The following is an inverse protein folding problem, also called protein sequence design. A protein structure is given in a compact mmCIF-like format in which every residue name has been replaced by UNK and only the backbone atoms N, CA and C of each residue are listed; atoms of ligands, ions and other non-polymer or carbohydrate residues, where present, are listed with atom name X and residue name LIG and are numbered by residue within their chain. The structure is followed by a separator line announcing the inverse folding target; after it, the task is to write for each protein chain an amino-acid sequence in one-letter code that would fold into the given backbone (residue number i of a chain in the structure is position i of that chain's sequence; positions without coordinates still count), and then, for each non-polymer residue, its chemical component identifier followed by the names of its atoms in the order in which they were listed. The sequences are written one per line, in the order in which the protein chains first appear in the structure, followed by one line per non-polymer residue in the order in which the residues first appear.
data_IF_809049584880
#
_entry.id   IF_809049584880
#
_cell.length_a   1.000
_cell.length_b   1.000
_cell.length_c   1.000
_cell.angle_alpha   90.00
_cell.angle_beta   90.00
_cell.angle_gamma   90.00
#
_symmetry.space_group_name_H-M   'P 1'
#
loop_
_entity.id
_entity.type
_entity.pdbx_description
1 polymer ?
#
# COMPACT_ATOMS: atom_id res chain seq x y z
N UNK A 1 66.09 -12.14 56.42
CA UNK A 1 65.23 -13.43 55.62
C UNK A 1 63.47 -13.30 55.24
N UNK A 2 63.46 -11.88 55.98
CA UNK A 2 62.26 -11.76 55.95
C UNK A 2 61.47 -10.33 54.98
N UNK A 3 62.29 -9.55 54.61
CA UNK A 3 62.54 -8.39 53.58
C UNK A 3 61.58 -9.43 52.33
N UNK A 4 62.18 -10.13 51.95
CA UNK A 4 61.38 -10.39 50.48
C UNK A 4 59.87 -11.32 50.42
N UNK A 5 59.79 -11.41 51.27
CA UNK A 5 57.89 -12.13 51.52
C UNK A 5 57.42 -11.33 52.14
N UNK A 6 57.75 -9.90 52.43
CA UNK A 6 56.89 -8.86 53.16
C UNK A 6 56.79 -7.84 51.93
N UNK A 7 57.49 -7.91 51.01
CA UNK A 7 57.98 -6.99 49.83
C UNK A 7 56.55 -7.96 49.12
N UNK A 8 57.06 -9.55 48.78
CA UNK A 8 56.41 -9.81 47.57
C UNK A 8 54.71 -9.67 48.07
N UNK A 9 54.01 -10.07 49.48
CA UNK A 9 52.94 -9.92 49.42
C UNK A 9 52.34 -8.67 49.62
N UNK A 10 53.13 -7.42 49.66
CA UNK A 10 52.98 -5.96 49.67
C UNK A 10 52.82 -5.89 48.04
N UNK A 11 53.53 -6.02 46.80
CA UNK A 11 53.67 -6.23 45.90
C UNK A 11 52.03 -7.06 45.35
N UNK A 12 51.30 -8.16 45.99
CA UNK A 12 50.37 -9.10 45.31
C UNK A 12 48.95 -8.04 45.89
N UNK A 13 49.23 -7.63 47.42
CA UNK A 13 48.32 -6.88 47.39
C UNK A 13 47.82 -5.52 46.29
N UNK A 14 48.82 -5.05 45.88
CA UNK A 14 48.80 -3.83 44.99
C UNK A 14 48.17 -4.13 43.92
N UNK A 15 48.65 -5.60 43.25
CA UNK A 15 48.38 -6.15 41.99
C UNK A 15 47.13 -6.79 41.89
N UNK A 16 46.37 -7.15 43.15
CA UNK A 16 45.40 -7.79 43.25
C UNK A 16 44.09 -6.42 43.37
N UNK A 17 44.63 -5.32 44.32
CA UNK A 17 43.54 -4.39 44.48
C UNK A 17 43.74 -3.33 42.59
N UNK A 18 44.99 -3.61 41.95
CA UNK A 18 44.55 -3.24 40.71
C UNK A 18 43.54 -3.96 39.49
N UNK A 19 43.95 -4.85 39.48
CA UNK A 19 42.91 -6.02 39.06
C UNK A 19 41.67 -5.82 39.19
N UNK A 20 41.66 -5.66 40.50
CA UNK A 20 39.86 -5.39 40.71
C UNK A 20 39.85 -4.23 40.62
N UNK A 21 39.96 -3.18 40.57
CA UNK A 21 39.91 -1.76 39.87
C UNK A 21 39.21 -1.66 38.28
N UNK A 22 40.18 -2.70 37.57
CA UNK A 22 40.71 -2.65 36.00
C UNK A 22 39.35 -3.46 35.58
N UNK A 23 38.69 -4.90 36.20
CA UNK A 23 37.94 -5.58 36.21
C UNK A 23 36.56 -4.68 36.68
N UNK A 24 36.40 -3.71 37.60
CA UNK A 24 35.28 -3.03 37.75
C UNK A 24 35.02 -1.77 36.27
N UNK A 25 35.99 -1.68 36.31
CA UNK A 25 36.00 -0.64 34.71
C UNK A 25 35.16 -1.38 33.74
N UNK A 26 36.22 -2.38 33.55
CA UNK A 26 35.92 -2.99 32.22
C UNK A 26 34.70 -3.92 32.13
N UNK A 27 34.23 -4.26 33.54
CA UNK A 27 32.76 -5.01 33.78
C UNK A 27 31.38 -3.43 33.42
N UNK A 28 31.82 -2.30 33.72
CA UNK A 28 31.00 -1.32 33.78
C UNK A 28 30.78 -0.70 32.67
N UNK A 29 31.80 -0.78 31.71
CA UNK A 29 31.55 -0.58 29.78
C UNK A 29 31.32 -1.74 29.13
N UNK A 30 31.22 -2.63 29.95
CA UNK A 30 31.01 -3.78 28.89
C UNK A 30 29.14 -4.23 29.09
N UNK A 31 28.73 -4.08 30.56
CA UNK A 31 27.45 -4.04 31.10
C UNK A 31 26.72 -2.85 30.49
N UNK A 32 26.97 -1.54 30.47
CA UNK A 32 26.68 -0.33 30.03
C UNK A 32 26.58 -0.57 28.02
N UNK A 33 27.56 -1.49 27.26
CA UNK A 33 27.18 -1.99 25.70
C UNK A 33 26.54 -3.13 25.97
N UNK A 34 26.53 -3.92 26.87
CA UNK A 34 25.66 -5.00 26.58
C UNK A 34 24.30 -4.65 26.49
N UNK A 35 23.50 -3.88 27.68
CA UNK A 35 22.57 -2.93 28.24
C UNK A 35 22.02 -2.02 27.14
N UNK A 36 22.92 -1.27 26.31
CA UNK A 36 21.98 -0.56 25.18
C UNK A 36 22.00 -1.31 23.94
N UNK A 37 22.97 -2.28 23.80
CA UNK A 37 22.81 -3.37 22.84
C UNK A 37 21.11 -3.97 22.70
N UNK A 38 21.11 -4.83 24.45
CA UNK A 38 19.80 -5.38 24.36
C UNK A 38 18.37 -4.28 24.16
N UNK A 39 18.64 -3.17 24.88
CA UNK A 39 17.57 -2.44 24.76
C UNK A 39 17.19 -2.11 23.05
N UNK A 40 17.97 -1.98 22.22
CA UNK A 40 18.14 -1.81 20.62
C UNK A 40 17.18 -2.71 20.39
N UNK A 41 17.98 -4.15 20.60
CA UNK A 41 17.14 -5.21 20.29
C UNK A 41 16.20 -5.74 20.41
N UNK A 42 15.62 -5.26 21.35
CA UNK A 42 13.91 -5.40 21.96
C UNK A 42 13.05 -4.57 21.69
N UNK A 43 13.90 -3.22 21.19
CA UNK A 43 12.86 -2.15 20.39
C UNK A 43 12.99 -3.08 18.91
N UNK A 44 13.82 -2.96 18.50
CA UNK A 44 13.80 -3.52 16.76
C UNK A 44 12.38 -4.69 16.85
N UNK A 45 12.72 -5.66 17.46
CA UNK A 45 12.14 -6.62 18.12
C UNK A 45 10.22 -6.33 18.07
N UNK A 46 9.95 -5.49 19.00
CA UNK A 46 8.97 -4.76 19.26
C UNK A 46 8.18 -4.18 17.96
N UNK A 47 9.02 -3.45 17.21
CA UNK A 47 8.04 -2.63 16.30
C UNK A 47 8.64 -3.59 15.37
N UNK A 48 9.10 -4.25 14.92
CA UNK A 48 8.88 -5.48 13.80
C UNK A 48 7.51 -6.31 13.80
N UNK A 49 7.39 -6.90 15.06
CA UNK A 49 6.11 -7.25 15.90
C UNK A 49 4.93 -6.62 15.69
N UNK A 50 4.89 -5.36 16.03
CA UNK A 50 3.45 -4.68 15.58
C UNK A 50 3.54 -4.40 14.35
N UNK A 51 4.29 -4.36 13.76
CA UNK A 51 3.70 -4.15 11.75
C UNK A 51 3.47 -5.57 11.54
N UNK A 52 3.96 -7.12 11.94
CA UNK A 52 3.28 -8.30 11.70
C UNK A 52 1.93 -8.16 12.03
N UNK A 53 1.59 -7.59 13.12
CA UNK A 53 0.26 -7.44 14.43
C UNK A 53 -1.04 -7.17 13.32
N UNK A 54 -0.07 -6.13 12.70
CA UNK A 54 -0.90 -4.79 11.88
C UNK A 54 -1.76 -5.53 10.55
N UNK A 55 -0.28 -6.26 9.86
CA UNK A 55 -0.64 -7.13 8.80
C UNK A 55 -1.49 -8.42 8.56
N UNK A 56 -0.93 -8.76 10.00
CA UNK A 56 -1.56 -10.02 9.89
C UNK A 56 -3.12 -9.82 10.47
N UNK A 57 -3.99 -8.59 11.46
CA UNK A 57 -5.25 -8.68 11.18
C UNK A 57 -5.55 -7.79 10.27
N UNK A 58 -5.11 -7.77 9.16
CA UNK A 58 -5.60 -6.43 8.33
C UNK A 58 -5.61 -7.19 6.94
N UNK A 59 -4.85 -8.24 6.76
CA UNK A 59 -4.26 -8.53 5.49
C UNK A 59 -5.54 -9.13 5.10
N UNK A 60 -6.24 -9.90 5.50
CA UNK A 60 -7.30 -11.05 4.78
C UNK A 60 -8.11 -9.95 4.69
N UNK A 61 -9.05 -9.09 4.92
CA UNK A 61 -10.46 -7.90 4.56
C UNK A 61 -9.69 -6.93 3.28
N UNK A 62 -7.92 -6.76 3.24
CA UNK A 62 -7.56 -5.96 2.44
C UNK A 62 -7.31 -7.03 0.79
N UNK A 63 -7.40 -8.64 1.06
CA UNK A 63 -6.83 -9.68 -0.03
C UNK A 63 -8.66 -9.01 -0.55
N UNK A 64 -9.59 -9.58 0.56
CA UNK A 64 -10.59 -9.79 -0.36
C UNK A 64 -11.75 -8.52 -0.91
N UNK A 65 -11.49 -7.42 -0.20
CA UNK A 65 -11.66 -6.13 -0.89
C UNK A 65 -10.87 -5.89 -2.06
N UNK A 66 -9.39 -6.26 -2.22
CA UNK A 66 -8.81 -6.00 -3.86
C UNK A 66 -9.25 -7.19 -4.75
N UNK A 67 -9.95 -8.16 -3.91
CA UNK A 67 -10.00 -9.37 -5.21
C UNK A 67 -11.43 -8.84 -5.77
N UNK A 68 -12.24 -8.32 -4.41
CA UNK A 68 -13.45 -7.84 -5.17
C UNK A 68 -13.84 -6.81 -6.40
N UNK A 69 -12.76 -5.51 -5.92
CA UNK A 69 -12.35 -4.82 -6.72
C UNK A 69 -11.49 -5.44 -7.95
N UNK A 70 -10.87 -5.78 -8.23
CA UNK A 70 -10.43 -7.01 -9.20
C UNK A 70 -11.55 -7.51 -10.19
N UNK A 71 -12.21 -8.73 -9.60
CA UNK A 71 -13.28 -8.78 -10.62
C UNK A 71 -14.00 -7.64 -11.33
N UNK A 72 -14.32 -6.76 -10.40
CA UNK A 72 -15.15 -5.13 -11.07
C UNK A 72 -14.56 -4.93 -12.12
N UNK A 73 -12.98 -4.88 -11.87
CA UNK A 73 -12.25 -4.33 -13.21
C UNK A 73 -11.73 -4.92 -14.39
N UNK A 74 -11.61 -6.51 -14.30
CA UNK A 74 -12.13 -7.19 -15.73
C UNK A 74 -13.01 -7.01 -15.77
N UNK A 75 -14.36 -6.91 -15.21
CA UNK A 75 -15.78 -7.11 -15.90
C UNK A 75 -15.95 -5.81 -16.56
N UNK A 76 -15.41 -4.33 -16.07
CA UNK A 76 -15.59 -3.10 -16.75
C UNK A 76 -14.80 -3.00 -17.82
N UNK A 77 -13.62 -3.71 -17.99
CA UNK A 77 -12.27 -3.69 -19.29
C UNK A 77 -13.43 -4.60 -20.43
N UNK A 78 -13.83 -5.55 -20.13
CA UNK A 78 -14.38 -6.72 -20.85
C UNK A 78 -15.72 -5.94 -21.50
N UNK A 79 -16.61 -4.98 -20.99
CA UNK A 79 -18.08 -4.82 -20.84
C UNK A 79 -18.00 -3.23 -20.99
N UNK A 80 -17.27 -2.42 -20.80
CA UNK A 80 -17.25 -0.94 -20.67
C UNK A 80 -18.25 -0.13 -22.18
N UNK A 81 -18.06 -1.23 -23.16
CA UNK A 81 -18.92 -0.91 -24.72
C UNK A 81 -20.43 -0.87 -24.45
N UNK A 82 -20.82 -1.72 -23.25
CA UNK A 82 -22.76 -1.93 -22.56
C UNK A 82 -22.91 -0.90 -22.16
N UNK A 83 -21.43 0.29 -21.54
CA UNK A 83 -22.03 1.41 -20.98
C UNK A 83 -23.36 1.09 -19.60
N UNK A 84 -23.06 0.44 -19.19
CA UNK A 84 -24.14 -0.16 -18.04
C UNK A 84 -23.33 1.43 -16.66
N UNK A 85 -23.03 1.61 -16.75
CA UNK A 85 -21.72 2.63 -15.71
C UNK A 85 -22.44 3.96 -16.28
N UNK A 86 -22.72 4.13 -17.65
CA UNK A 86 -23.41 5.64 -18.09
C UNK A 86 -24.90 6.10 -17.75
N UNK A 87 -25.16 6.84 -17.13
CA UNK A 87 -26.80 7.26 -16.74
C UNK A 87 -27.17 7.22 -18.16
N UNK A 88 -28.57 6.76 -18.39
CA UNK A 88 -29.13 6.99 -20.10
C UNK A 88 -30.86 7.37 -19.50
N UNK A 89 -30.74 8.75 -19.59
CA UNK A 89 -32.14 9.10 -19.60
C UNK A 89 -32.26 9.61 -18.51
N UNK A 90 -33.57 9.66 -17.48
CA UNK A 90 -34.09 9.58 -16.20
C UNK A 90 -33.97 8.60 -15.23
N UNK A 91 -32.46 8.05 -15.78
CA UNK A 91 -32.00 6.92 -14.89
C UNK A 91 -31.20 7.50 -13.30
N UNK A 92 -32.07 8.05 -11.83
CA UNK A 92 -31.64 7.67 -10.79
C UNK A 92 -30.27 6.68 -10.94
N UNK A 93 -28.75 7.24 -10.66
CA UNK A 93 -27.51 7.05 -9.83
C UNK A 93 -28.15 5.56 -9.14
N UNK A 94 -28.98 6.01 -8.04
CA UNK A 94 -29.21 5.08 -7.14
C UNK A 94 -29.75 3.59 -7.61
N UNK A 95 -30.00 3.45 -9.24
CA UNK A 95 -30.93 2.62 -9.31
C UNK A 95 -29.85 2.22 -10.47
N UNK A 96 -28.40 2.31 -10.77
CA UNK A 96 -27.61 1.75 -11.32
C UNK A 96 -26.95 0.76 -10.79
N UNK A 97 -27.12 -0.44 -10.00
CA UNK A 97 -26.29 -1.25 -9.26
C UNK A 97 -24.61 -1.63 -10.13
N UNK A 98 -24.94 -1.79 -11.28
CA UNK A 98 -23.56 -1.74 -12.05
C UNK A 98 -22.16 -0.31 -11.58
N UNK A 99 -23.04 0.81 -11.59
CA UNK A 99 -22.09 1.82 -11.13
C UNK A 99 -21.63 2.07 -9.61
N UNK A 100 -22.83 2.08 -9.18
CA UNK A 100 -23.23 1.81 -7.05
C UNK A 100 -22.30 0.34 -6.70
N UNK A 101 -22.36 -0.40 -7.49
CA UNK A 101 -21.17 -1.27 -7.10
C UNK A 101 -20.09 -1.69 -6.98
N UNK A 102 -19.99 -0.49 -7.94
CA UNK A 102 -18.38 -0.19 -8.73
C UNK A 102 -17.91 0.92 -7.66
N UNK A 103 -18.43 1.81 -7.57
CA UNK A 103 -17.98 2.67 -6.31
C UNK A 103 -17.73 2.33 -5.16
N UNK A 104 -18.73 1.30 -5.28
CA UNK A 104 -18.84 0.42 -3.47
C UNK A 104 -17.05 -0.22 -3.45
N UNK A 105 -16.99 -0.66 -4.16
CA UNK A 105 -15.78 -1.81 -4.20
C UNK A 105 -14.36 -0.91 -4.25
N UNK A 106 -14.65 -0.12 -5.16
CA UNK A 106 -13.31 1.11 -5.23
C UNK A 106 -13.05 1.67 -3.47
N UNK A 107 -14.55 2.28 -3.32
CA UNK A 107 -13.92 2.80 -1.92
C UNK A 107 -13.87 2.06 -0.55
N UNK A 108 -14.02 0.96 -0.74
CA UNK A 108 -14.53 -0.31 0.40
C UNK A 108 -13.03 -0.78 0.13
N UNK A 109 -12.30 -0.75 -0.68
CA UNK A 109 -10.62 -1.57 -0.97
C UNK A 109 -10.02 -0.23 -0.23
N UNK A 110 -10.05 0.78 -0.60
CA UNK A 110 -9.49 2.30 -0.16
C UNK A 110 -9.91 2.67 1.31
N UNK A 111 -11.11 2.29 1.58
CA UNK A 111 -11.34 2.28 2.95
C UNK A 111 -10.16 1.57 4.27
N UNK A 112 -10.20 -0.04 3.59
CA UNK A 112 -9.60 -0.77 4.38
C UNK A 112 -8.19 -0.61 4.16
N UNK A 113 -7.61 0.13 2.66
CA UNK A 113 -6.26 0.55 3.02
C UNK A 113 -5.95 1.65 3.76
N UNK A 114 -6.93 2.72 4.03
CA UNK A 114 -6.81 3.98 4.91
C UNK A 114 -7.09 3.43 6.49
N UNK A 115 -7.40 2.28 7.04
CA UNK A 115 -7.77 1.90 7.93
C UNK A 115 -6.18 1.05 8.27
N UNK A 116 -6.14 0.30 7.59
CA UNK A 116 -4.24 -0.68 7.42
C UNK A 116 -3.17 0.76 7.88
N UNK A 117 -3.35 1.99 7.50
CA UNK A 117 -2.10 2.78 7.02
C UNK A 117 -2.58 3.15 8.80
N UNK A 118 -3.87 3.83 8.95
CA UNK A 118 -4.13 4.53 10.75
C UNK A 118 -2.98 3.68 11.85
N UNK A 119 -3.16 2.62 11.04
CA UNK A 119 -2.47 1.61 12.25
C UNK A 119 -0.89 1.19 12.23
N UNK A 120 -0.59 1.77 11.23
CA UNK A 120 1.23 1.79 11.14
C UNK A 120 1.51 3.25 11.35
N UNK A 121 1.06 4.52 11.75
CA UNK A 121 1.41 5.75 11.80
C UNK A 121 2.57 5.45 13.30
N UNK A 122 2.49 4.97 14.25
CA UNK A 122 3.61 4.55 15.04
C UNK A 122 4.35 2.95 14.91
N UNK A 123 4.83 3.39 13.80
CA UNK A 123 6.04 2.04 13.36
C UNK A 123 7.24 2.78 12.55
N UNK A 124 8.10 2.37 13.06
CA UNK A 124 9.76 2.92 12.45
C UNK A 124 9.75 1.45 11.30
N UNK A 125 9.20 2.02 9.94
CA UNK A 125 9.78 1.77 8.82
C UNK A 125 11.45 1.51 8.72
N UNK A 126 11.78 1.68 9.21
CA UNK A 126 13.70 1.46 9.02
C UNK A 126 13.56 -0.10 9.83
N UNK A 127 13.25 -0.46 10.86
CA UNK A 127 13.39 -2.03 11.14
C UNK A 127 12.36 -2.67 10.77
N UNK A 128 11.66 -2.79 9.91
CA UNK A 128 10.84 -3.57 9.19
C UNK A 128 11.13 -4.42 8.45
N UNK A 129 11.10 -5.87 8.09
CA UNK A 129 11.22 -6.98 6.96
C UNK A 129 11.19 -6.24 5.65
N UNK A 130 11.80 -6.96 4.72
CA UNK A 130 11.57 -6.11 3.58
C UNK A 130 10.16 -6.40 2.85
N UNK A 131 9.66 -7.68 3.15
CA UNK A 131 8.29 -8.64 2.66
C UNK A 131 7.30 -7.36 3.00
N UNK A 132 7.45 -7.20 4.32
CA UNK A 132 6.42 -6.65 5.13
C UNK A 132 6.37 -4.92 4.94
N UNK A 133 7.22 -4.12 4.13
CA UNK A 133 7.66 -3.13 3.78
C UNK A 133 6.97 -2.86 2.75
N UNK A 134 7.33 -4.35 1.90
CA UNK A 134 7.01 -4.04 0.03
C UNK A 134 5.59 -4.25 0.38
N UNK A 135 4.76 -4.68 1.30
CA UNK A 135 3.02 -4.90 1.55
C UNK A 135 2.99 -3.40 1.74
N UNK A 136 3.43 -2.74 2.93
CA UNK A 136 3.38 -1.17 3.29
C UNK A 136 3.44 -0.32 1.77
N UNK A 137 4.12 -0.42 0.93
CA UNK A 137 4.28 0.13 0.12
C UNK A 137 3.52 0.03 -0.94
N UNK A 138 2.86 -1.58 -1.46
CA UNK A 138 1.66 -1.32 -1.94
C UNK A 138 0.43 -0.43 -1.94
N UNK A 139 0.11 -0.65 -0.32
CA UNK A 139 -1.00 0.17 0.05
C UNK A 139 -0.96 1.34 0.01
N UNK A 140 0.30 1.77 -0.36
CA UNK A 140 0.43 3.40 0.01
C UNK A 140 0.23 3.63 -1.40
N UNK A 141 1.01 3.24 -2.44
CA UNK A 141 1.02 3.43 -3.58
C UNK A 141 -0.50 3.13 -4.46
N UNK A 142 -1.23 2.09 -4.18
CA UNK A 142 -2.52 2.28 -4.16
C UNK A 142 -3.52 2.92 -3.99
N UNK A 143 -3.32 3.51 -2.85
CA UNK A 143 -3.88 4.75 -2.19
C UNK A 143 -3.83 6.16 -2.96
N UNK A 144 -2.17 6.28 -3.51
CA UNK A 144 -2.31 7.84 -3.80
C UNK A 144 -2.02 7.89 -5.30
N UNK A 145 -2.46 6.88 -6.23
CA UNK A 145 -2.55 6.85 -7.89
C UNK A 145 -3.70 7.42 -8.15
N UNK A 146 -4.69 7.75 -7.40
CA UNK A 146 -6.06 8.18 -7.66
C UNK A 146 -5.68 9.79 -7.35
N UNK A 147 -4.80 10.28 -6.96
CA UNK A 147 -4.48 12.32 -6.12
C UNK A 147 -2.73 12.02 -7.00
N UNK A 148 -2.32 11.34 -7.45
CA UNK A 148 -0.95 11.82 -7.78
C UNK A 148 -1.00 12.39 -9.42
N UNK A 149 -1.11 13.65 -9.51
CA UNK A 149 -1.46 14.06 -10.63
C UNK A 149 0.20 14.10 -11.23
N UNK A 150 0.66 13.59 -11.11
CA UNK A 150 2.19 13.37 -11.91
C UNK A 150 1.69 12.73 -12.73
N UNK A 151 1.09 11.22 -12.56
CA UNK A 151 0.52 10.29 -13.70
C UNK A 151 0.30 11.13 -15.05
N UNK A 152 0.50 12.31 -14.90
CA UNK A 152 -0.06 12.97 -16.43
C UNK A 152 0.78 14.03 -16.78
N UNK A 153 1.84 13.83 -15.99
CA UNK A 153 2.91 14.98 -16.50
C UNK A 153 3.69 14.57 -18.31
N UNK A 154 3.61 15.46 -19.18
CA UNK A 154 4.12 15.54 -20.52
C UNK A 154 2.38 15.54 -20.95
N UNK A 155 1.57 15.74 -20.56
CA UNK A 155 0.09 15.65 -21.40
C UNK A 155 -0.50 17.29 -21.05
N UNK A 156 -1.10 17.42 -22.12
CA UNK A 156 -2.15 18.93 -21.59
C UNK A 156 -3.44 18.69 -21.37
N UNK A 157 -2.67 17.72 -19.47
CA UNK A 157 -3.57 18.29 -18.24
C UNK A 157 -3.38 19.38 -17.32
N UNK A 158 -4.47 19.47 -16.70
CA UNK A 158 -3.95 20.91 -15.83
C UNK A 158 -4.34 20.06 -14.30
N UNK A 159 -3.52 20.17 -13.64
CA UNK A 159 -3.61 19.18 -12.20
C UNK A 159 -4.11 20.49 -11.21
N UNK A 160 -4.62 21.69 -11.72
CA UNK A 160 -4.95 22.27 -10.47
C UNK A 160 -6.73 22.29 -10.64
N UNK A 161 -7.12 21.37 -11.71
CA UNK A 161 -8.71 20.84 -11.81
C UNK A 161 -9.15 19.37 -11.51
N UNK A 162 -9.46 18.93 -10.78
CA UNK A 162 -9.55 17.64 -10.55
C UNK A 162 -10.77 16.75 -11.21
N UNK A 163 -10.44 16.51 -12.79
CA UNK A 163 -10.92 16.49 -13.89
C UNK A 163 -10.84 14.55 -13.82
N UNK A 164 -9.67 14.62 -14.18
CA UNK A 164 -8.77 13.29 -13.94
C UNK A 164 -8.44 11.95 -12.84
N UNK A 165 -8.32 12.68 -12.04
CA UNK A 165 -8.02 12.78 -10.64
C UNK A 165 -8.67 13.35 -9.80
N UNK A 166 -8.63 12.75 -8.44
CA UNK A 166 -8.88 13.64 -6.93
C UNK A 166 -7.94 14.23 -6.29
N UNK A 167 -8.40 15.09 -5.61
CA UNK A 167 -7.77 15.85 -4.76
C UNK A 167 -7.54 14.79 -3.57
N UNK A 168 -6.20 15.07 -2.95
CA UNK A 168 -6.13 13.45 -1.70
C UNK A 168 -7.40 13.96 -0.48
N UNK A 169 -7.47 15.04 -0.14
CA UNK A 169 -8.55 15.56 0.77
C UNK A 169 -9.71 15.42 0.33
N UNK A 170 -10.50 15.05 -0.90
CA UNK A 170 -11.51 15.06 -1.23
C UNK A 170 -11.51 13.40 -1.33
N UNK A 171 -11.06 12.87 -1.94
CA UNK A 171 -10.83 11.41 -1.65
C UNK A 171 -10.98 10.60 -0.80
N UNK A 172 -10.21 11.35 -0.03
CA UNK A 172 -10.06 10.84 2.01
C UNK A 172 -11.13 11.05 2.27
N UNK A 173 -12.00 11.73 2.39
CA UNK A 173 -13.48 12.31 3.19
C UNK A 173 -14.17 11.26 2.43
N UNK A 174 -14.22 10.89 1.30
CA UNK A 174 -15.26 9.82 0.66
C UNK A 174 -15.02 8.12 1.16
N UNK A 175 -13.88 8.13 1.43
CA UNK A 175 -13.16 6.96 1.84
C UNK A 175 -13.38 7.12 3.62
N UNK A 176 -13.57 8.03 4.18
CA UNK A 176 -13.73 8.34 5.59
C UNK A 176 -15.39 7.52 5.71
N UNK A 177 -16.12 7.97 5.11
CA UNK A 177 -17.24 7.63 4.97
C UNK A 177 -17.66 6.49 5.41
N UNK A 178 -16.78 5.58 4.75
CA UNK A 178 -16.82 4.49 4.26
C UNK A 178 -16.64 3.43 5.70
N UNK A 179 -15.86 4.24 6.66
CA UNK A 179 -15.50 3.89 8.04
C UNK A 179 -16.31 3.43 9.65
N UNK A 180 -16.75 2.85 9.91
CA UNK A 180 -16.96 2.50 10.96
C UNK A 180 -16.29 1.44 11.80
N UNK A 181 -15.64 2.14 13.14
CA UNK A 181 -15.27 1.71 14.46
C UNK A 181 -14.27 0.41 13.74
N UNK A 182 -13.32 0.57 12.76
CA UNK A 182 -12.22 0.04 12.46
C UNK A 182 -12.72 -1.15 11.17
N UNK A 183 -13.98 -1.05 11.08
CA UNK A 183 -14.42 -1.99 9.75
C UNK A 183 -14.92 -1.28 8.73
N UNK A 184 -15.45 -1.63 7.30
CA UNK A 184 -15.95 -0.88 6.76
C UNK A 184 -17.25 -1.31 6.16
N UNK A 185 -18.35 -0.76 6.07
CA UNK A 185 -19.72 -0.36 5.85
C UNK A 185 -19.70 -1.90 4.32
N UNK A 186 -21.16 -2.55 4.52
CA UNK A 186 -21.58 -3.32 3.66
C UNK A 186 -22.11 -2.85 2.91
N UNK A 187 -22.23 -3.26 1.52
CA UNK A 187 -22.60 -2.94 0.17
C UNK A 187 -24.27 -2.23 0.91
N UNK A 188 -25.20 -3.46 1.66
CA UNK A 188 -26.51 -2.99 1.92
C UNK A 188 -26.49 -1.32 2.77
N UNK A 189 -25.79 -1.15 3.21
CA UNK A 189 -25.20 0.11 3.99
C UNK A 189 -25.01 1.51 3.50
N UNK A 190 -23.89 1.16 2.44
CA UNK A 190 -23.53 2.01 1.53
C UNK A 190 -25.30 2.47 0.35
N UNK A 191 -25.60 1.35 -0.14
CA UNK A 191 -26.76 1.41 -1.17
C UNK A 191 -27.83 2.40 -0.05
N UNK A 192 -28.34 2.47 1.46
CA UNK A 192 -28.88 3.46 2.08
C UNK A 192 -28.03 4.73 2.19
N UNK A 193 -27.21 5.24 1.75
CA UNK A 193 -26.59 6.47 1.99
C UNK A 193 -26.81 7.82 0.66
N UNK A 194 -26.51 8.36 1.31
CA UNK A 194 -26.93 9.88 0.30
C UNK A 194 -25.44 10.07 -0.70
N UNK A 195 -26.15 9.67 -1.97
CA UNK A 195 -24.78 10.04 -3.63
C UNK A 195 -23.83 10.60 -2.68
N UNK A 196 -24.22 12.02 -3.08
CA UNK A 196 -23.44 13.36 -2.21
C UNK A 196 -22.55 12.86 -1.47
N UNK A 197 -22.37 11.69 -0.74
CA UNK A 197 -21.08 11.53 0.05
C UNK A 197 -19.80 10.39 -0.88
N UNK A 198 -20.41 10.20 -2.40
CA UNK A 198 -19.49 9.17 -2.99
C UNK A 198 -19.53 9.80 -4.44
N UNK A 199 -20.55 11.18 -4.90
CA UNK A 199 -20.94 11.39 -6.44
C UNK A 199 -19.68 11.86 -6.89
N UNK A 200 -18.61 12.52 -6.78
CA UNK A 200 -17.02 12.19 -7.41
C UNK A 200 -16.57 11.31 -7.77
N UNK A 201 -16.30 9.95 -7.08
CA UNK A 201 -16.40 8.83 -7.39
C UNK A 201 -17.25 8.34 -8.47
N UNK A 202 -18.45 8.50 -8.40
CA UNK A 202 -20.19 8.01 -9.16
C UNK A 202 -19.62 9.18 -10.67
N UNK A 203 -19.45 9.97 -10.37
CA UNK A 203 -18.85 11.05 -11.99
C UNK A 203 -17.69 10.28 -12.73
N UNK A 204 -17.05 9.87 -12.04
CA UNK A 204 -15.43 9.71 -12.53
C UNK A 204 -15.51 8.08 -13.37
N UNK A 205 -16.63 7.57 -12.38
CA UNK A 205 -16.47 6.14 -12.88
C UNK A 205 -17.48 6.23 -14.49
N UNK A 206 -18.72 7.20 -14.39
CA UNK A 206 -19.64 7.20 -15.40
C UNK A 206 -18.98 7.73 -16.44
N UNK A 207 -17.82 9.07 -16.46
CA UNK A 207 -17.64 9.42 -17.02
C UNK A 207 -16.87 9.11 -18.26
N UNK A 208 -16.14 7.56 -17.99
CA UNK A 208 -15.45 7.09 -18.70
C UNK A 208 -16.43 6.22 -20.00
N UNK A 209 -15.44 7.02 -21.32
CA UNK A 209 -15.84 6.60 -22.59
C UNK A 209 -15.77 5.06 -23.00
N UNK A 210 -16.70 4.70 -23.66
CA UNK A 210 -16.97 3.32 -23.97
C UNK A 210 -15.52 2.93 -25.09
N UNK A 211 -15.10 3.65 -25.54
CA UNK A 211 -14.06 3.53 -26.43
C UNK A 211 -12.65 3.99 -25.97
N UNK A 212 -13.30 4.11 -24.33
CA UNK A 212 -11.93 3.80 -23.25
C UNK A 212 -10.60 4.55 -23.78
N UNK A 213 -10.69 5.64 -24.58
CA UNK A 213 -9.86 6.97 -24.61
C UNK A 213 -10.00 7.87 -24.14
N UNK A 214 -9.44 8.05 -22.91
CA UNK A 214 -9.76 9.11 -21.67
C UNK A 214 -8.42 8.71 -20.34
N UNK A 215 -8.43 9.71 -20.30
CA UNK A 215 -7.39 9.79 -19.00
C UNK A 215 -7.57 8.82 -18.22
N UNK A 216 -8.81 8.87 -17.67
CA UNK A 216 -9.50 8.23 -16.60
C UNK A 216 -9.35 7.23 -16.48
N UNK A 217 -9.58 6.35 -17.83
CA UNK A 217 -9.30 4.60 -18.23
C UNK A 217 -7.89 4.19 -18.09
N UNK A 218 -6.97 5.57 -18.93
CA UNK A 218 -5.56 5.14 -18.70
C UNK A 218 -5.12 5.24 -17.25
N UNK A 219 -5.22 5.15 -16.11
CA UNK A 219 -5.39 5.87 -15.22
C UNK A 219 -5.72 4.64 -14.17
N UNK A 220 -7.16 3.93 -14.22
CA UNK A 220 -8.11 2.86 -14.12
C UNK A 220 -7.51 1.74 -14.30
N UNK A 221 -6.95 1.62 -15.93
CA UNK A 221 -6.43 0.57 -15.95
C UNK A 221 -4.83 -0.08 -15.71
N UNK A 222 -4.24 1.12 -15.13
CA UNK A 222 -2.56 1.31 -14.74
C UNK A 222 -2.93 0.29 -13.26
N UNK A 223 -4.02 1.21 -12.47
CA UNK A 223 -4.23 1.25 -11.22
C UNK A 223 -4.55 -0.53 -11.43
N UNK A 224 -5.21 -1.20 -11.91
CA UNK A 224 -5.58 -2.72 -12.50
C UNK A 224 -4.13 -3.37 -12.54
N UNK A 225 -3.31 -3.00 -12.87
CA UNK A 225 -2.23 -3.68 -12.97
C UNK A 225 -1.58 -3.87 -11.66
N UNK A 226 -1.29 -2.70 -11.06
CA UNK A 226 -0.55 -2.62 -9.40
C UNK A 226 -1.46 -3.48 -8.87
N UNK A 227 -2.62 -3.27 -8.71
CA UNK A 227 -3.97 -4.90 -8.19
C UNK A 227 -3.35 -5.82 -8.64
N UNK A 228 -3.39 -6.37 -9.43
CA UNK A 228 -3.07 -7.59 -9.82
C UNK A 228 -1.65 -7.97 -9.51
N UNK A 229 -0.63 -7.52 -9.65
CA UNK A 229 0.76 -7.36 -9.19
C UNK A 229 0.43 -7.90 -7.90
N UNK A 230 -0.14 -6.91 -6.69
CA UNK A 230 -0.60 -7.21 -5.09
C UNK A 230 -1.13 -8.31 -5.10
N UNK A 231 -2.35 -8.84 -5.41
CA UNK A 231 -3.14 -10.08 -5.28
C UNK A 231 -1.60 -11.28 -5.65
N UNK A 232 -1.24 -10.81 -6.97
CA UNK A 232 -0.28 -12.12 -7.36
C UNK A 232 0.43 -12.74 -6.59
N UNK A 233 0.82 -11.21 -5.89
CA UNK A 233 2.55 -11.14 -4.53
C UNK A 233 1.85 -11.59 -3.25
N UNK A 234 0.94 -11.61 -2.47
CA UNK A 234 0.02 -11.29 -1.50
C UNK A 234 -1.32 -12.27 -1.18
N UNK A 235 -2.19 -12.76 -2.11
CA UNK A 235 -3.03 -13.29 -2.28
C UNK A 235 -2.98 -14.89 -2.15
N UNK A 236 -4.24 -15.53 -2.30
CA UNK A 236 -4.07 -16.83 -2.41
C UNK A 236 -4.01 -17.36 -3.84
N UNK A 237 -2.96 -18.87 -4.55
CA UNK A 237 -3.03 -18.89 -5.72
C UNK A 237 -3.74 -18.72 -6.54
N UNK A 238 -5.23 -19.08 -6.52
CA UNK A 238 -6.34 -17.94 -7.20
C UNK A 238 -6.29 -17.12 -7.91
N UNK A 239 -5.81 -16.23 -7.21
CA UNK A 239 -5.70 -14.74 -6.75
C UNK A 239 -4.95 -14.35 -8.03
N UNK A 240 -4.07 -14.87 -8.55
CA UNK A 240 -2.34 -14.77 -9.34
C UNK A 240 -2.97 -14.92 -10.24
N UNK A 241 -2.76 -13.54 -10.94
CA UNK A 241 -2.55 -13.42 -12.61
C UNK A 241 -0.97 -13.34 -13.25
N UNK A 242 -0.93 -14.29 -14.00
CA UNK A 242 0.08 -14.85 -14.55
C UNK A 242 0.72 -13.70 -15.42
N UNK A 243 2.13 -13.89 -16.55
CA UNK A 243 2.86 -12.72 -17.55
C UNK A 243 1.44 -13.63 -18.55
N UNK A 244 1.09 -14.54 -18.92
CA UNK A 244 0.58 -14.43 -20.20
C UNK A 244 -0.68 -14.19 -20.00
N UNK A 245 -1.76 -14.02 -18.78
CA UNK A 245 -2.89 -13.30 -19.06
C UNK A 245 -2.29 -11.97 -18.99
N UNK A 246 -1.56 -11.22 -18.25
CA UNK A 246 -1.33 -10.02 -18.24
C UNK A 246 -1.40 -9.67 -19.62
N UNK A 247 -0.53 -10.15 -20.83
CA UNK A 247 -0.16 -9.75 -21.80
C UNK A 247 -1.60 -9.84 -22.51
N UNK A 248 -2.10 -10.78 -22.74
CA UNK A 248 -3.57 -11.40 -23.37
C UNK A 248 -4.52 -9.85 -22.55
N UNK A 249 -4.18 -9.59 -21.55
CA UNK A 249 -5.22 -8.23 -20.72
C UNK A 249 -4.85 -7.06 -21.57
N UNK A 250 -3.71 -6.79 -21.56
CA UNK A 250 -3.02 -5.18 -22.48
C UNK A 250 -3.51 -5.59 -23.67
N UNK A 251 -3.38 -6.60 -24.45
CA UNK A 251 -4.19 -6.63 -25.83
C UNK A 251 -4.89 -6.45 -26.29
N UNK A 252 -6.04 -6.56 -25.02
CA UNK A 252 -7.34 -6.74 -25.13
C UNK A 252 -7.99 -4.87 -24.52
N UNK A 253 -6.94 -4.23 -24.77
CA UNK A 253 -7.16 -2.84 -24.01
C UNK A 253 -6.57 -1.79 -24.84
N UNK A 254 -7.06 -0.32 -24.96
CA UNK A 254 -6.53 0.71 -25.78
C UNK A 254 -5.18 0.58 -25.41
N UNK A 255 -3.70 1.58 -26.17
CA UNK A 255 -2.82 1.75 -25.34
C UNK A 255 -2.94 2.80 -24.25
N UNK A 256 -2.20 2.64 -23.34
CA UNK A 256 -2.11 3.32 -21.93
C UNK A 256 -0.60 4.27 -22.07
N UNK A 257 -0.79 5.77 -22.57
CA UNK A 257 -0.39 6.24 -23.17
C UNK A 257 0.42 6.70 -21.42
N UNK A 258 -0.15 6.81 -20.21
CA UNK A 258 -0.02 7.11 -18.71
C UNK A 258 0.91 5.56 -18.34
N UNK A 259 1.73 4.76 -18.72
CA UNK A 259 1.90 3.85 -18.30
C UNK A 259 3.50 4.12 -18.33
N UNK A 260 4.20 5.01 -19.13
CA UNK A 260 5.08 5.22 -18.50
C UNK A 260 5.59 6.33 -17.31
N UNK A 261 4.30 7.32 -17.07
CA UNK A 261 4.77 7.79 -15.81
C UNK A 261 4.07 7.01 -14.55
N UNK A 262 3.10 6.18 -14.80
CA UNK A 262 2.97 4.93 -13.91
C UNK A 262 4.03 4.43 -13.17
N UNK A 263 5.39 4.15 -14.61
CA UNK A 263 6.80 3.57 -13.87
C UNK A 263 7.37 4.52 -13.39
N UNK A 264 7.23 5.53 -13.05
CA UNK A 264 7.89 6.83 -12.19
C UNK A 264 7.51 6.56 -11.08
N UNK A 265 6.29 6.82 -10.76
CA UNK A 265 5.77 6.66 -9.73
C UNK A 265 6.00 5.27 -8.69
N UNK A 266 6.01 3.84 -9.51
CA UNK A 266 6.28 2.77 -9.06
C UNK A 266 8.07 2.72 -8.48
N UNK A 267 8.88 3.24 -9.02
CA UNK A 267 10.06 3.66 -8.95
C UNK A 267 10.34 4.79 -7.32
N UNK A 268 9.41 5.91 -7.35
CA UNK A 268 9.29 6.32 -6.48
C UNK A 268 8.68 5.74 -5.33
N UNK A 269 8.15 5.17 -5.39
CA UNK A 269 7.38 4.40 -4.37
C UNK A 269 7.78 3.05 -3.75
N UNK A 270 9.29 2.76 -4.19
CA UNK A 270 10.57 1.87 -4.47
C UNK A 270 9.99 0.05 -4.47
N UNK A 271 8.89 0.10 -5.45
CA UNK A 271 8.44 -1.06 -5.72
C UNK A 271 8.73 -1.94 -7.06
N UNK A 272 9.74 -1.14 -7.94
CA UNK A 272 10.46 -1.62 -9.13
C UNK A 272 11.07 -2.58 -8.80
N UNK A 273 11.51 -2.95 -7.37
CA UNK A 273 12.72 -4.04 -6.50
C UNK A 273 11.47 -5.10 -6.72
N UNK A 274 10.40 -5.26 -7.00
CA UNK A 274 9.39 -6.24 -6.41
C UNK A 274 8.84 -6.95 -7.55
N UNK A 275 9.01 -8.12 -7.92
CA UNK A 275 8.90 -9.49 -8.58
C UNK A 275 7.98 -8.98 -9.44
N UNK A 276 6.74 -8.99 -8.60
CA UNK A 276 5.15 -9.04 -9.04
C UNK A 276 5.00 -7.54 -9.95
N UNK A 277 5.70 -6.18 -9.30
CA UNK A 277 5.11 -5.54 -9.94
C UNK A 277 6.12 -5.29 -10.76
N UNK A 278 7.00 -5.55 -11.16
CA UNK A 278 7.97 -5.54 -12.23
C UNK A 278 7.98 -6.67 -13.00
N UNK A 279 6.83 -7.40 -13.15
CA UNK A 279 6.55 -8.24 -14.36
C UNK A 279 5.47 -7.54 -14.60
N UNK A 280 4.45 -6.64 -14.05
CA UNK A 280 3.21 -6.30 -14.24
C UNK A 280 3.96 -4.87 -15.11
N UNK A 281 4.75 -4.27 -14.77
CA UNK A 281 5.12 -2.65 -15.51
C UNK A 281 6.24 -2.95 -16.73
N UNK A 282 6.83 -4.32 -16.87
CA UNK A 282 7.55 -4.86 -18.20
C UNK A 282 6.17 -5.47 -19.17
N UNK A 283 4.93 -5.81 -18.21
CA UNK A 283 3.85 -6.17 -19.60
C UNK A 283 3.87 -4.39 -19.89
N UNK A 284 3.27 -4.08 -19.17
CA UNK A 284 2.64 -2.63 -19.72
C UNK A 284 3.44 -1.84 -20.57
N UNK A 285 4.90 -1.67 -20.78
CA UNK A 285 5.78 -0.97 -21.25
C UNK A 285 6.14 -1.71 -22.69
N UNK A 286 5.84 -2.78 -22.64
CA UNK A 286 6.21 -3.54 -23.48
C UNK A 286 5.72 -2.70 -24.81
N UNK A 287 6.25 -3.74 -26.18
CA UNK A 287 5.09 -3.02 -27.69
C UNK A 287 4.38 -4.37 -27.47
#
# INVERSE_FOLDING_TARGET
MSNSAIISALVSAIVTLLIFLLKAIISYFRERSFHEYKIRIENEYEQRKKIKEAISKYKTPLLDSAESLNHRLWNFSKNCNEAWHIPHGDNNINNMYYLQSFCFRLLSFLAWCKIFERELIYLDSTLSVKDDLDFVKYIRTMQNIFSDASIFNGLDYDPTYAVDHFFKDHLSSMVDFMINDKSVISFSEFMKCDTEKYIAISNYISSITKERHCNKWYLLNNFHFVLMAFLSRYGYDFQITDRAKLIKFKMSQPENILSGNLNEIIIRGKLHKCKKMKEAIEVLLSD
#
